data_IF_302142829338
#
_entry.id   IF_302142829338
#
_cell.length_a   1.000
_cell.length_b   1.000
_cell.length_c   1.000
_cell.angle_alpha   90.00
_cell.angle_beta   90.00
_cell.angle_gamma   90.00
#
_symmetry.space_group_name_H-M   'P 1'
#
loop_
_entity.id
_entity.type
_entity.pdbx_description
1 polymer ?
#
# COMPACT_ATOMS: atom_id res chain seq x y z
N UNK A 1 -9.52 13.55 0.93
CA UNK A 1 -8.98 12.84 2.40
C UNK A 1 -9.10 11.82 3.20
N UNK A 2 -8.00 11.04 3.13
CA UNK A 2 -7.81 9.27 3.82
C UNK A 2 -8.12 9.74 5.15
N UNK A 3 -9.01 8.58 5.50
CA UNK A 3 -9.12 8.33 7.10
C UNK A 3 -8.71 7.24 7.10
N UNK A 4 -7.38 7.75 8.09
CA UNK A 4 -5.99 6.55 8.85
C UNK A 4 -7.26 5.27 8.68
N UNK A 5 -6.47 4.18 8.86
CA UNK A 5 -7.05 2.80 9.42
C UNK A 5 -6.48 2.88 10.73
N UNK A 6 -7.49 2.50 12.06
CA UNK A 6 -6.56 2.13 13.09
C UNK A 6 -7.07 1.02 12.98
N UNK A 7 -6.26 0.14 13.30
CA UNK A 7 -5.85 -0.94 13.83
C UNK A 7 -6.30 -1.58 15.14
N UNK A 8 -7.60 -1.69 15.73
CA UNK A 8 -6.98 -2.52 17.16
C UNK A 8 -6.49 -3.76 17.38
N UNK A 9 -5.09 -3.62 17.83
CA UNK A 9 -4.14 -4.55 18.50
C UNK A 9 -4.71 -4.53 19.79
N UNK A 10 -5.72 -5.38 20.65
CA UNK A 10 -5.66 -5.32 22.23
C UNK A 10 -5.59 -3.88 22.98
N UNK A 11 -6.39 -3.00 22.13
CA UNK A 11 -6.63 -1.66 22.77
C UNK A 11 -5.58 -0.43 22.56
N UNK A 12 -4.63 -0.61 21.63
CA UNK A 12 -3.80 0.48 21.15
C UNK A 12 -3.60 0.92 19.91
N UNK A 13 -3.80 2.22 20.01
CA UNK A 13 -3.79 3.16 18.36
C UNK A 13 -2.28 2.84 17.88
N UNK A 14 -1.85 2.35 17.30
CA UNK A 14 -0.53 2.16 16.08
C UNK A 14 -0.74 3.19 15.38
N UNK A 15 0.00 4.03 15.19
CA UNK A 15 0.43 5.16 13.79
C UNK A 15 1.54 3.89 13.15
N UNK A 16 0.72 3.45 11.70
CA UNK A 16 1.39 2.76 10.64
C UNK A 16 1.77 4.07 9.96
N UNK A 17 1.64 4.74 9.62
CA UNK A 17 1.71 6.00 8.54
C UNK A 17 3.32 5.47 8.03
N UNK A 18 4.48 5.83 8.85
CA UNK A 18 5.82 5.67 8.33
C UNK A 18 5.93 3.90 7.84
N UNK A 19 5.20 2.81 8.36
CA UNK A 19 5.53 1.64 7.67
C UNK A 19 4.93 1.57 6.40
N UNK A 20 3.64 2.13 6.32
CA UNK A 20 3.14 2.40 4.96
C UNK A 20 3.99 3.21 3.72
N UNK A 21 4.67 4.66 4.05
CA UNK A 21 5.64 5.51 3.55
C UNK A 21 6.83 4.11 3.13
N UNK A 22 7.01 3.26 4.21
CA UNK A 22 8.03 2.58 4.37
C UNK A 22 8.10 1.59 3.00
N UNK A 23 6.90 0.50 2.97
CA UNK A 23 6.59 -0.10 2.10
C UNK A 23 5.94 0.33 0.77
N UNK A 24 5.75 1.38 0.43
CA UNK A 24 5.35 2.21 -0.82
C UNK A 24 6.95 2.61 -1.59
N UNK A 25 7.69 3.28 -0.90
CA UNK A 25 9.02 3.63 -1.24
C UNK A 25 9.79 2.21 -1.89
N UNK A 26 9.87 0.99 -0.89
CA UNK A 26 10.59 -0.12 -1.54
C UNK A 26 9.70 -0.86 -2.51
N UNK A 27 8.11 -0.58 -3.22
CA UNK A 27 7.81 -0.98 -4.24
C UNK A 27 8.37 -0.25 -5.50
N UNK A 28 8.81 1.50 -5.34
CA UNK A 28 8.61 2.42 -6.05
C UNK A 28 10.09 2.42 -6.47
N UNK A 29 11.50 1.72 -5.92
CA UNK A 29 12.68 1.83 -6.13
C UNK A 29 12.77 0.73 -6.87
N UNK A 30 11.91 -0.32 -7.08
CA UNK A 30 11.88 -2.03 -8.22
C UNK A 30 12.08 -1.14 -9.19
N UNK A 31 13.00 -1.68 -10.41
CA UNK A 31 12.81 -1.95 -11.62
C UNK A 31 10.98 -1.98 -12.27
N UNK A 32 11.10 -1.23 -13.05
CA UNK A 32 9.74 -1.28 -13.69
C UNK A 32 8.40 -0.35 -12.61
N UNK A 33 8.73 -0.60 -11.78
CA UNK A 33 7.87 0.40 -10.90
C UNK A 33 7.02 1.62 -10.99
N UNK A 34 5.73 2.13 -11.79
CA UNK A 34 5.06 3.04 -12.08
C UNK A 34 5.43 4.20 -10.94
N UNK A 35 4.97 5.16 -11.64
CA UNK A 35 4.89 6.87 -10.56
C UNK A 35 4.17 6.33 -9.42
N UNK A 36 4.42 7.06 -8.38
CA UNK A 36 3.77 7.02 -6.89
C UNK A 36 1.95 7.29 -7.19
N UNK A 37 2.01 8.09 -8.01
CA UNK A 37 0.38 8.69 -8.21
C UNK A 37 -0.70 7.68 -8.44
N UNK A 38 -0.18 6.79 -9.94
CA UNK A 38 -0.38 5.46 -10.46
C UNK A 38 -0.46 4.19 -9.75
N UNK A 39 0.52 3.96 -9.16
CA UNK A 39 0.60 3.11 -7.68
C UNK A 39 -1.11 2.88 -6.79
N UNK A 40 -0.89 4.49 -5.97
CA UNK A 40 -1.87 5.18 -5.06
C UNK A 40 -3.29 5.31 -5.69
N UNK A 41 -3.52 5.68 -7.09
CA UNK A 41 -4.81 5.42 -7.43
C UNK A 41 -4.88 4.03 -7.69
N UNK A 42 -4.38 3.13 -8.29
CA UNK A 42 -4.33 1.52 -7.92
C UNK A 42 -4.87 0.88 -7.15
N UNK A 43 -4.03 1.68 -6.40
CA UNK A 43 -4.04 0.99 -4.59
C UNK A 43 -5.78 1.35 -3.88
N UNK A 44 -6.23 2.17 -4.25
CA UNK A 44 -7.98 2.98 -4.23
C UNK A 44 -8.66 2.45 -5.46
N UNK A 45 -8.23 1.92 -6.47
CA UNK A 45 -9.04 0.65 -6.95
C UNK A 45 -9.61 -0.45 -6.20
N UNK A 46 -8.37 -0.99 -6.16
CA UNK A 46 -8.54 -2.15 -5.71
C UNK A 46 -9.23 -2.27 -3.96
N UNK A 47 -8.84 -0.99 -3.26
CA UNK A 47 -9.34 -1.02 -2.03
C UNK A 47 -10.96 -1.50 -2.33
N UNK A 48 -11.17 -0.29 -3.39
CA UNK A 48 -12.80 0.08 -3.42
C UNK A 48 -13.57 -1.29 -4.23
N UNK A 49 -13.00 -2.53 -4.98
CA UNK A 49 -13.10 -3.53 -4.89
C UNK A 49 -13.16 -4.59 -3.74
N UNK A 50 -12.37 -4.36 -2.54
CA UNK A 50 -12.26 -5.05 -1.56
C UNK A 50 -11.38 -6.23 -1.45
N UNK A 51 -10.35 -5.98 -2.42
CA UNK A 51 -9.55 -6.70 -2.56
C UNK A 51 -7.77 -5.79 -1.55
N UNK A 52 -6.64 -6.51 -1.78
CA UNK A 52 -5.65 -6.12 -0.79
C UNK A 52 -5.01 -5.05 -1.86
N UNK A 53 -4.71 -4.19 -1.15
CA UNK A 53 -4.38 -2.67 -2.05
C UNK A 53 -3.03 -3.12 -2.70
N UNK A 54 -1.95 -3.19 -1.61
CA UNK A 54 -0.50 -3.22 -1.32
C UNK A 54 -0.18 -4.35 -2.39
N UNK A 55 -0.65 -6.13 -2.04
CA UNK A 55 0.05 -6.90 -2.22
C UNK A 55 -0.88 -7.43 -4.02
N UNK A 56 -2.08 -6.80 -4.19
CA UNK A 56 -2.70 -6.98 -5.49
C UNK A 56 -1.96 -5.82 -6.43
N UNK A 57 -1.63 -4.00 -6.03
CA UNK A 57 -1.35 -3.36 -7.18
C UNK A 57 0.11 -3.79 -7.61
N UNK A 58 1.17 -4.76 -6.39
CA UNK A 58 2.41 -5.03 -6.60
C UNK A 58 2.59 -6.20 -7.51
N UNK A 59 1.34 -7.33 -7.64
CA UNK A 59 1.06 -8.46 -8.37
C UNK A 59 0.80 -7.58 -9.62
N UNK A 60 -0.02 -6.58 -9.50
CA UNK A 60 -0.40 -6.15 -11.22
C UNK A 60 0.73 -5.45 -11.99
N UNK A 61 2.00 -4.80 -11.14
CA UNK A 61 2.81 -4.21 -12.01
C UNK A 61 3.92 -5.05 -11.88
N UNK A 62 3.92 -6.54 -11.29
CA UNK A 62 5.03 -7.47 -11.48
C UNK A 62 6.30 -6.71 -10.28
N UNK A 63 5.85 -6.35 -9.54
CA UNK A 63 7.07 -5.74 -8.03
C UNK A 63 6.94 -7.26 -7.10
N UNK A 64 7.50 -6.96 -6.59
CA UNK A 64 7.83 -7.93 -5.32
C UNK A 64 7.75 -7.33 -4.11
N UNK A 65 6.46 -7.78 -3.63
CA UNK A 65 5.92 -7.38 -1.93
C UNK A 65 7.46 -7.61 -0.71
N UNK A 66 7.83 -6.93 0.24
CA UNK A 66 8.55 -7.17 1.55
C UNK A 66 7.54 -7.86 2.29
N UNK A 67 8.20 -9.02 2.90
CA UNK A 67 7.76 -9.92 3.66
C UNK A 67 7.39 -9.38 5.02
#
# INVERSE_FOLDING_TARGET
MIKYIFFDLGSTLIDESECIEYRIQNLLKQPNAPDRESLERKMIELASQNKLPYKDAAKEYGLETIR
#
